data_IF_902203911256
#
_entry.id   IF_902203911256
#
_cell.length_a   1.000
_cell.length_b   1.000
_cell.length_c   1.000
_cell.angle_alpha   90.00
_cell.angle_beta   90.00
_cell.angle_gamma   90.00
#
_symmetry.space_group_name_H-M   'P 1'
#
loop_
_entity.id
_entity.type
_entity.pdbx_description
1 polymer ?
#
# COMPACT_ATOMS: atom_id res chain seq x y z
N UNK A 1 22.89 -7.96 -4.00
CA UNK A 1 21.79 -7.01 -4.72
C UNK A 1 21.49 -6.63 -3.76
N UNK A 2 21.54 -4.86 -3.22
CA UNK A 2 21.37 -4.33 -2.28
C UNK A 2 19.31 -4.79 -1.94
N UNK A 3 19.15 -4.84 -0.64
CA UNK A 3 17.31 -5.10 -0.79
C UNK A 3 16.91 -4.10 -1.04
N UNK A 4 15.19 -4.09 -1.14
CA UNK A 4 14.70 -3.10 -2.12
C UNK A 4 13.20 -3.33 -0.92
N UNK A 5 12.78 -1.77 -0.93
CA UNK A 5 11.43 -2.12 -0.35
C UNK A 5 10.27 -1.98 -1.71
N UNK A 6 9.42 -2.52 -2.00
CA UNK A 6 8.52 -1.83 -2.77
C UNK A 6 7.14 -1.87 -2.27
N UNK A 7 5.85 -1.08 -2.62
CA UNK A 7 4.52 -1.09 -2.14
C UNK A 7 3.54 -1.04 -3.23
N UNK A 8 2.68 -1.87 -2.92
CA UNK A 8 1.60 -1.43 -4.04
C UNK A 8 0.52 -0.63 -3.42
N UNK A 9 0.19 0.80 -3.82
CA UNK A 9 -0.81 1.35 -3.49
C UNK A 9 -1.93 1.22 -4.33
N UNK A 10 -3.07 2.40 -4.19
CA UNK A 10 -4.66 2.23 -4.71
C UNK A 10 -5.80 2.03 -4.07
N UNK A 11 -6.95 2.67 -4.32
CA UNK A 11 -7.95 2.36 -3.66
C UNK A 11 -8.78 0.58 -3.47
N UNK A 12 -10.13 0.65 -3.28
CA UNK A 12 -10.85 -0.42 -3.14
C UNK A 12 -11.25 -1.14 -4.69
N UNK A 13 -10.80 -2.17 -5.09
CA UNK A 13 -11.00 -2.82 -6.88
C UNK A 13 -10.48 -2.28 -8.31
N UNK A 14 -9.32 -1.55 -7.09
CA UNK A 14 -7.87 -1.49 -8.49
C UNK A 14 -7.35 -2.76 -9.08
N UNK A 15 -7.47 -3.88 -8.56
CA UNK A 15 -6.84 -5.09 -8.48
C UNK A 15 -5.55 -5.47 -8.08
N UNK A 16 -5.32 -4.89 -7.05
CA UNK A 16 -4.04 -5.33 -6.09
C UNK A 16 -3.84 -6.24 -6.03
N UNK A 17 -4.35 -6.94 -5.64
CA UNK A 17 -4.20 -9.00 -5.70
C UNK A 17 -4.04 -9.30 -6.58
N UNK A 18 -4.35 -9.39 -7.43
CA UNK A 18 -3.94 -9.66 -8.96
C UNK A 18 -2.65 -9.55 -9.68
N UNK A 19 -2.23 -8.02 -9.72
CA UNK A 19 -1.57 -7.35 -9.91
C UNK A 19 -0.11 -7.68 -8.89
N UNK A 20 -0.31 -7.96 -7.37
CA UNK A 20 0.40 -8.32 -6.72
C UNK A 20 1.31 -9.81 -7.12
N UNK A 21 0.52 -10.26 -7.03
CA UNK A 21 0.72 -12.44 -7.45
C UNK A 21 1.52 -11.82 -9.12
N UNK A 22 1.43 -11.07 -9.80
CA UNK A 22 1.61 -10.48 -11.40
C UNK A 22 3.37 -10.78 -11.07
N UNK A 23 3.26 -9.45 -9.87
CA UNK A 23 4.27 -8.91 -9.74
C UNK A 23 5.33 -10.46 -9.11
N UNK A 24 5.27 -10.99 -7.85
CA UNK A 24 5.71 -12.30 -7.47
C UNK A 24 6.30 -12.50 -8.57
N UNK A 25 5.48 -13.10 -9.60
CA UNK A 25 6.31 -13.99 -10.50
C UNK A 25 6.89 -13.24 -11.26
N UNK A 26 7.06 -12.17 -11.58
CA UNK A 26 8.13 -11.45 -12.09
C UNK A 26 9.58 -11.41 -11.32
N UNK A 27 9.28 -10.92 -10.58
CA UNK A 27 10.54 -11.74 -8.83
C UNK A 27 10.92 -12.36 -8.94
N UNK A 28 10.25 -13.99 -8.61
CA UNK A 28 11.10 -15.09 -9.28
C UNK A 28 11.62 -15.37 -10.44
N UNK A 29 11.36 -15.03 -11.53
CA UNK A 29 11.79 -15.11 -12.93
C UNK A 29 13.22 -14.16 -13.05
N UNK A 30 13.43 -13.07 -12.16
CA UNK A 30 14.58 -12.51 -11.84
C UNK A 30 15.28 -12.56 -11.05
N UNK A 31 15.37 -14.06 -10.46
CA UNK A 31 15.96 -14.45 -9.43
C UNK A 31 15.98 -13.62 -8.11
N UNK A 32 15.24 -12.56 -7.79
CA UNK A 32 15.30 -12.10 -6.62
C UNK A 32 14.83 -12.69 -5.29
N UNK A 33 15.31 -12.81 -4.20
CA UNK A 33 14.83 -13.30 -2.99
C UNK A 33 14.11 -11.86 -2.75
N UNK A 34 12.87 -12.24 -2.17
CA UNK A 34 11.75 -11.47 -1.47
C UNK A 34 10.92 -12.01 -0.91
N UNK A 35 10.09 -11.21 0.47
CA UNK A 35 9.20 -11.83 1.57
C UNK A 35 7.91 -10.49 0.37
N UNK A 36 7.16 -10.76 0.62
CA UNK A 36 5.95 -10.65 0.15
C UNK A 36 4.42 -10.83 1.55
N UNK A 37 4.67 -9.50 1.93
CA UNK A 37 3.33 -8.86 2.97
C UNK A 37 2.20 -7.73 2.79
N UNK A 38 1.79 -7.25 3.73
CA UNK A 38 0.66 -6.52 3.25
C UNK A 38 -0.15 -5.38 4.92
N UNK A 39 -0.68 -4.75 4.59
CA UNK A 39 -0.57 -3.51 5.91
C UNK A 39 -2.72 -3.21 5.69
N UNK A 40 -3.14 -3.10 6.88
CA UNK A 40 -2.37 -3.66 8.35
C UNK A 40 -2.30 -5.06 8.19
N UNK A 41 -1.56 -5.88 9.40
CA UNK A 41 -1.36 -7.00 9.12
C UNK A 41 0.47 -7.74 9.16
N UNK A 42 0.61 -8.89 8.55
CA UNK A 42 1.60 -9.11 8.13
C UNK A 42 2.45 -9.97 9.61
N UNK A 43 1.82 -9.65 10.51
CA UNK A 43 2.40 -10.74 11.88
C UNK A 43 0.96 -11.13 12.41
N UNK A 44 0.89 -11.95 13.53
CA UNK A 44 0.19 -12.41 14.52
C UNK A 44 -0.71 -11.54 15.37
N UNK A 45 0.03 -10.25 15.88
CA UNK A 45 -0.25 -9.30 16.55
C UNK A 45 -0.86 -8.28 15.60
N UNK A 46 -0.14 -8.10 14.36
CA UNK A 46 -0.92 -7.47 13.18
C UNK A 46 -1.80 -8.00 12.39
N UNK A 47 -2.44 -8.50 12.36
CA UNK A 47 -3.44 -9.45 11.90
C UNK A 47 -4.85 -9.38 13.26
N UNK A 48 -4.67 -9.68 14.18
CA UNK A 48 -5.64 -9.10 15.33
C UNK A 48 -5.73 -7.98 15.43
N UNK A 49 -4.99 -6.95 14.99
CA UNK A 49 -5.19 -5.31 14.92
C UNK A 49 -6.07 -5.21 13.57
N UNK A 50 -5.68 -5.67 12.51
CA UNK A 50 -6.36 -5.71 11.41
C UNK A 50 -7.73 -6.31 11.15
N UNK A 51 -8.49 -7.47 12.09
CA UNK A 51 -9.63 -7.46 12.61
C UNK A 51 -10.28 -6.65 13.03
N UNK A 52 -9.66 -5.87 14.18
CA UNK A 52 -10.34 -4.78 15.07
C UNK A 52 -10.50 -3.60 13.67
N UNK A 53 -9.55 -3.22 13.37
CA UNK A 53 -10.26 -2.37 12.32
C UNK A 53 -11.01 -3.11 11.39
N UNK A 54 -10.74 -3.87 10.45
CA UNK A 54 -11.80 -4.00 9.41
C UNK A 54 -12.99 -4.78 9.52
N UNK A 55 -13.06 -5.32 10.68
CA UNK A 55 -14.79 -5.96 11.55
C UNK A 55 -15.72 -4.95 11.53
N UNK A 56 -16.83 -5.07 11.16
CA UNK A 56 -18.06 -3.96 11.21
C UNK A 56 -18.53 -4.06 11.93
N UNK A 57 -18.91 -2.90 12.42
CA UNK A 57 -19.26 -2.50 14.19
C UNK A 57 -20.34 -1.72 14.68
N UNK A 58 -21.53 -2.10 15.13
CA UNK A 58 -22.37 -0.35 15.54
C UNK A 58 -21.83 0.64 15.94
N UNK A 59 -20.80 0.28 16.85
CA UNK A 59 -19.93 1.57 17.83
C UNK A 59 -18.74 1.91 16.28
N UNK A 60 -19.18 3.30 16.59
CA UNK A 60 -18.76 4.10 16.04
C UNK A 60 -16.57 4.53 16.21
N UNK A 61 -15.70 3.75 14.69
CA UNK A 61 -14.36 3.84 15.56
C UNK A 61 -13.77 5.52 15.37
N UNK A 62 -13.61 6.36 16.31
CA UNK A 62 -12.77 7.26 16.22
C UNK A 62 -11.88 7.54 15.24
N UNK A 63 -11.76 8.13 14.41
CA UNK A 63 -10.36 8.23 13.53
C UNK A 63 -9.14 8.45 13.91
N UNK A 64 -9.15 8.85 15.76
CA UNK A 64 -7.79 9.29 16.44
C UNK A 64 -7.44 7.19 17.00
N UNK A 65 -8.44 6.67 17.08
CA UNK A 65 -8.48 5.56 17.85
C UNK A 65 -7.76 4.46 16.53
N UNK A 66 -8.44 4.73 15.20
CA UNK A 66 -8.26 4.12 13.88
C UNK A 66 -6.54 4.13 13.42
N UNK A 67 -6.37 5.51 13.92
CA UNK A 67 -5.07 6.23 13.17
C UNK A 67 -4.10 5.37 14.01
N UNK A 68 -4.04 5.60 15.52
CA UNK A 68 -3.60 4.33 16.44
C UNK A 68 -3.42 2.95 16.06
N UNK A 69 -4.22 2.27 15.85
CA UNK A 69 -4.55 0.59 15.40
C UNK A 69 -3.12 0.64 14.46
N UNK A 70 -3.87 1.44 13.40
CA UNK A 70 -2.61 1.67 12.07
C UNK A 70 -1.26 1.53 12.52
N UNK A 71 -0.81 2.43 12.94
CA UNK A 71 0.82 2.70 13.35
C UNK A 71 0.86 1.27 14.46
N UNK A 72 0.17 1.07 15.66
CA UNK A 72 0.33 0.04 16.06
C UNK A 72 1.21 -1.01 15.57
N UNK A 73 0.02 -1.96 14.34
CA UNK A 73 -0.10 -2.76 13.80
C UNK A 73 1.72 -2.81 12.96
N UNK A 74 1.68 -1.35 12.66
CA UNK A 74 2.93 -0.84 11.30
C UNK A 74 4.31 -1.28 12.40
N UNK A 75 4.32 -0.47 13.72
CA UNK A 75 5.12 -1.00 14.32
C UNK A 75 6.13 -2.50 14.50
N UNK A 76 5.03 -3.10 14.83
CA UNK A 76 4.90 -4.98 15.07
C UNK A 76 5.62 -5.11 13.76
N UNK A 77 4.59 -5.21 12.92
CA UNK A 77 5.07 -5.47 11.51
C UNK A 77 6.78 -4.81 10.47
N UNK A 78 6.67 -3.68 10.71
CA UNK A 78 8.22 -3.18 10.74
C UNK A 78 9.29 -3.97 11.29
N UNK A 79 8.90 -4.08 12.35
CA UNK A 79 10.08 -4.32 13.58
C UNK A 79 10.34 -6.24 12.81
N UNK A 80 9.36 -6.85 12.60
CA UNK A 80 9.34 -8.44 12.43
C UNK A 80 8.98 -9.10 11.13
N UNK A 81 8.98 -8.00 10.35
CA UNK A 81 9.16 -8.80 9.07
C UNK A 81 9.84 -7.50 8.48
N UNK A 82 9.56 -6.48 8.07
CA UNK A 82 10.49 -5.67 6.99
C UNK A 82 11.75 -5.56 7.15
N UNK A 83 12.09 -4.97 8.39
CA UNK A 83 13.43 -4.44 8.51
C UNK A 83 14.27 -5.71 9.05
N UNK A 84 14.21 -7.02 9.65
CA UNK A 84 15.11 -8.27 9.34
C UNK A 84 14.81 -8.61 7.64
N UNK A 85 13.72 -8.92 6.73
CA UNK A 85 13.92 -9.27 5.30
C UNK A 85 15.41 -8.06 4.95
N UNK A 86 15.11 -7.11 4.80
CA UNK A 86 15.95 -5.67 4.31
C UNK A 86 17.12 -6.16 5.07
N UNK A 87 17.62 -6.57 6.13
CA UNK A 87 18.88 -6.67 7.04
C UNK A 87 19.58 -7.92 6.55
N UNK A 88 18.32 -8.52 6.29
CA UNK A 88 18.86 -10.19 5.61
C UNK A 88 19.08 -10.36 4.03
N UNK A 89 19.22 -9.33 2.65
CA UNK A 89 19.57 -8.70 1.86
C UNK A 89 18.13 -9.90 0.78
N UNK A 90 16.94 -9.66 1.93
CA UNK A 90 15.92 -9.56 1.01
C UNK A 90 14.89 -8.67 0.56
N UNK A 91 14.40 -8.51 -0.76
CA UNK A 91 13.09 -7.34 -0.85
C UNK A 91 11.82 -7.55 -0.37
N UNK A 92 11.45 -6.51 -0.04
CA UNK A 92 10.11 -6.58 0.88
C UNK A 92 9.09 -5.86 -0.38
N UNK A 93 8.30 -7.45 -0.74
CA UNK A 93 6.93 -6.47 -1.29
C UNK A 93 5.98 -6.76 -0.55
N UNK A 94 5.40 -5.25 -0.36
CA UNK A 94 4.05 -5.00 0.65
C UNK A 94 2.64 -4.39 0.38
N UNK A 95 1.72 -5.08 0.10
CA UNK A 95 0.43 -4.47 -0.18
C UNK A 95 0.12 -3.69 0.83
N UNK A 96 0.11 -2.04 0.39
CA UNK A 96 -0.20 -1.04 1.18
C UNK A 96 0.95 -0.81 2.11
N UNK A 97 1.62 0.13 2.76
CA UNK A 97 2.48 0.75 4.12
C UNK A 97 1.93 2.02 3.94
N UNK A 98 2.77 3.24 4.74
CA UNK A 98 2.78 4.04 5.18
C UNK A 98 1.51 5.76 4.33
N UNK A 99 1.78 5.53 3.02
CA UNK A 99 1.03 6.20 2.11
C UNK A 99 -0.37 5.64 1.88
N UNK A 100 -0.98 4.91 2.28
CA UNK A 100 -1.60 4.28 2.63
C UNK A 100 -2.42 4.87 3.59
N UNK A 101 -2.00 5.76 4.31
CA UNK A 101 -2.25 6.25 5.97
C UNK A 101 -2.49 7.42 5.91
N UNK A 102 -1.47 8.01 4.88
CA UNK A 102 -1.82 9.85 4.20
C UNK A 102 -2.90 9.67 3.65
N UNK A 103 -3.12 8.55 2.43
CA UNK A 103 -4.33 9.05 2.00
C UNK A 103 -5.70 8.18 2.66
N UNK A 104 -6.17 7.71 3.35
CA UNK A 104 -7.27 7.46 4.24
C UNK A 104 -7.73 7.84 5.20
N UNK A 105 -6.36 7.96 6.28
CA UNK A 105 -6.67 8.98 7.24
C UNK A 105 -6.34 10.10 7.49
N UNK A 106 -5.47 10.88 6.56
CA UNK A 106 -4.85 12.24 5.93
C UNK A 106 -5.89 12.82 5.44
N UNK A 107 -5.99 12.07 3.84
CA UNK A 107 -7.25 12.77 2.73
C UNK A 107 -8.85 12.32 2.91
N UNK A 108 -8.58 11.26 3.52
CA UNK A 108 -9.86 10.24 3.43
C UNK A 108 -10.56 10.75 4.90
N UNK A 109 -10.63 10.99 6.19
CA UNK A 109 -10.68 11.22 7.52
C UNK A 109 -10.43 12.32 7.71
N UNK A 110 -9.54 13.01 6.69
CA UNK A 110 -9.36 14.62 6.93
C UNK A 110 -8.32 14.84 8.55
N UNK A 111 -7.97 14.15 8.32
CA UNK A 111 -6.56 14.21 9.71
C UNK A 111 -5.44 15.09 9.65
N UNK A 112 -5.34 15.82 10.27
CA UNK A 112 -3.63 16.69 10.56
C UNK A 112 -2.43 15.58 9.97
N UNK A 113 -2.06 16.31 8.24
CA UNK A 113 -0.67 15.45 8.26
C UNK A 113 0.42 15.75 9.46
N UNK A 114 0.05 16.33 9.46
CA UNK A 114 1.40 16.65 11.05
C UNK A 114 1.26 15.52 12.34
N UNK A 115 0.25 14.97 12.34
CA UNK A 115 0.25 13.83 13.60
C UNK A 115 0.23 12.53 13.08
N UNK A 116 0.36 12.41 11.42
CA UNK A 116 0.71 11.68 11.18
C UNK A 116 2.26 11.44 10.87
N UNK A 117 2.61 12.28 10.29
CA UNK A 117 4.18 12.35 10.63
C UNK A 117 4.92 12.07 11.92
N UNK A 118 4.37 12.69 13.03
CA UNK A 118 4.53 12.51 13.94
C UNK A 118 4.88 10.98 14.66
N UNK A 119 3.85 10.23 14.12
CA UNK A 119 3.74 9.14 14.26
C UNK A 119 4.29 8.17 13.74
N UNK A 120 5.11 8.66 12.45
CA UNK A 120 5.42 8.20 11.36
C UNK A 120 7.19 8.62 11.77
N UNK A 121 7.30 9.23 12.33
CA UNK A 121 8.69 9.53 12.64
C UNK A 121 9.00 8.45 14.01
N UNK A 122 8.29 8.53 14.87
CA UNK A 122 8.23 7.40 15.96
C UNK A 122 7.98 5.80 15.42
N UNK A 123 7.42 5.60 14.41
CA UNK A 123 7.15 3.87 14.49
C UNK A 123 8.22 3.60 13.26
N UNK A 124 8.64 4.27 12.33
CA UNK A 124 9.70 3.97 11.09
C UNK A 124 10.77 4.98 11.06
N UNK A 125 11.00 5.98 10.89
CA UNK A 125 12.00 6.73 11.09
C UNK A 125 12.30 6.92 9.85
N UNK A 126 13.33 7.04 9.25
CA UNK A 126 13.79 7.37 7.78
C UNK A 126 13.47 6.35 6.81
N UNK A 127 12.57 5.08 7.53
CA UNK A 127 11.88 3.97 6.25
C UNK A 127 11.12 4.33 5.57
N UNK A 128 11.60 4.04 4.26
CA UNK A 128 10.39 4.13 3.27
C UNK A 128 10.50 3.06 2.06
N UNK A 129 9.62 3.34 1.12
CA UNK A 129 9.39 2.55 0.10
C UNK A 129 10.51 2.79 -0.87
N UNK A 130 11.16 2.24 -1.45
CA UNK A 130 12.34 2.12 -2.32
C UNK A 130 11.40 2.80 -4.12
N UNK A 131 10.16 2.12 -4.14
CA UNK A 131 9.43 1.99 -5.40
C UNK A 131 8.02 1.82 -4.96
N UNK A 132 7.13 2.75 -5.15
CA UNK A 132 5.56 2.95 -4.83
C UNK A 132 4.80 2.82 -6.38
N UNK A 133 3.94 1.17 -6.91
CA UNK A 133 3.37 1.07 -7.34
C UNK A 133 1.85 1.62 -7.30
N UNK A 134 1.11 2.94 -7.69
CA UNK A 134 -0.23 3.77 -7.23
C UNK A 134 -0.70 2.94 -8.70
N UNK A 135 -1.30 1.77 -8.24
CA UNK A 135 -2.69 1.96 -8.74
C UNK A 135 -3.51 2.68 -9.26
N UNK A 136 -4.06 3.23 -9.98
CA UNK A 136 -4.72 4.52 -9.97
C UNK A 136 -6.62 4.57 -11.17
N UNK A 137 -7.63 4.11 -10.65
CA UNK A 137 -8.93 4.22 -11.47
C UNK A 137 -10.04 5.08 -11.05
N UNK A 138 -10.37 5.61 -11.57
CA UNK A 138 -11.58 6.35 -11.11
C UNK A 138 -12.54 5.63 -10.38
N UNK A 139 -12.92 6.67 -9.11
CA UNK A 139 -13.15 5.53 -7.94
C UNK A 139 -14.77 4.87 -7.97
N UNK A 140 -15.86 5.69 -9.09
CA UNK A 140 -16.68 4.65 -9.26
C UNK A 140 -16.71 3.27 -9.86
N UNK A 141 -15.70 3.11 -10.84
CA UNK A 141 -15.21 1.72 -11.31
C UNK A 141 -14.90 1.03 -10.53
N UNK A 142 -13.50 1.49 -9.23
CA UNK A 142 -13.22 0.85 -8.59
C UNK A 142 -14.43 0.15 -7.30
N UNK A 143 -15.39 0.97 -6.83
CA UNK A 143 -16.15 0.42 -5.96
C UNK A 143 -17.29 -0.46 -6.70
N UNK A 144 -17.85 -0.65 -7.83
CA UNK A 144 -18.62 -1.22 -8.74
C UNK A 144 -18.09 -2.90 -8.69
N UNK A 145 -16.49 -2.69 -8.90
CA UNK A 145 -15.61 -3.89 -8.90
C UNK A 145 -15.36 -4.93 -7.26
N UNK A 146 -15.74 -3.85 -6.16
CA UNK A 146 -15.18 -4.12 -5.01
C UNK A 146 -16.62 -4.59 -4.44
N UNK A 147 -17.83 -4.14 -4.80
CA UNK A 147 -18.87 -4.48 -4.44
C UNK A 147 -19.67 -6.52 -4.80
N UNK A 148 -18.64 -6.58 -6.08
CA UNK A 148 -18.87 -7.85 -7.23
C UNK A 148 -18.20 -9.15 -6.22
N UNK A 149 -17.28 -8.81 -4.89
CA UNK A 149 -16.53 -9.68 -4.13
C UNK A 149 -16.96 -9.78 -3.04
N UNK A 150 -18.28 -9.52 -2.72
CA UNK A 150 -18.85 -10.00 -1.23
C UNK A 150 -18.91 -8.98 -0.20
N UNK A 151 -19.05 -9.34 0.87
CA UNK A 151 -19.48 -8.37 1.92
C UNK A 151 -18.23 -7.60 2.34
N UNK A 152 -19.22 -6.33 2.21
CA UNK A 152 -17.88 -5.18 2.59
C UNK A 152 -17.05 -5.23 3.94
N UNK A 153 -16.10 -4.63 3.97
CA UNK A 153 -15.57 -4.42 5.40
C UNK A 153 -15.81 -3.10 5.84
N UNK A 154 -15.67 -2.62 6.98
CA UNK A 154 -15.94 -1.55 7.83
C UNK A 154 -15.62 0.02 6.79
N UNK A 155 -14.26 -0.09 5.77
CA UNK A 155 -13.69 0.80 4.94
C UNK A 155 -14.65 0.80 4.09
N UNK A 156 -14.97 -0.67 3.29
CA UNK A 156 -15.58 -0.64 1.88
C UNK A 156 -17.05 0.29 2.05
N UNK A 157 -17.57 0.33 2.99
CA UNK A 157 -18.78 0.79 3.64
C UNK A 157 -18.77 2.05 3.43
N UNK A 158 -17.54 2.86 3.50
CA UNK A 158 -17.30 4.51 3.26
C UNK A 158 -18.35 4.68 1.73
N UNK A 159 -18.60 6.55 2.09
CA UNK A 159 -19.42 6.88 0.86
C UNK A 159 -18.40 7.06 -0.19
N UNK A 160 -18.82 7.47 -1.31
CA UNK A 160 -17.75 7.72 -2.81
C UNK A 160 -17.06 9.11 -2.41
N UNK A 161 -17.74 9.84 -1.50
CA UNK A 161 -16.78 10.89 -1.20
C UNK A 161 -15.81 10.94 -0.68
N UNK A 162 -15.60 9.78 0.55
CA UNK A 162 -14.31 9.13 0.98
C UNK A 162 -13.31 8.58 0.46
N UNK A 163 -13.75 7.97 -0.85
CA UNK A 163 -13.01 7.24 -1.57
C UNK A 163 -12.13 8.67 -2.40
N UNK A 164 -12.91 9.13 -3.15
CA UNK A 164 -12.94 10.89 -3.97
C UNK A 164 -11.63 11.34 -3.67
N UNK A 165 -11.45 11.58 -2.05
CA UNK A 165 -10.43 12.14 -1.46
C UNK A 165 -9.56 11.22 -1.10
N UNK A 166 -9.67 9.96 -0.87
CA UNK A 166 -8.36 8.89 -0.89
C UNK A 166 -7.59 9.20 -1.83
N UNK A 167 -8.72 8.92 -3.22
CA UNK A 167 -7.73 9.16 -4.24
C UNK A 167 -6.98 10.26 -5.01
N UNK A 168 -7.63 11.30 -4.35
CA UNK A 168 -6.42 12.70 -4.43
C UNK A 168 -5.75 13.03 -3.59
N UNK A 169 -5.70 11.99 -2.10
CA UNK A 169 -4.35 12.17 -1.54
C UNK A 169 -3.57 11.18 -1.95
N UNK A 170 -3.70 10.45 -2.78
CA UNK A 170 -2.75 9.04 -3.36
C UNK A 170 -2.32 9.91 -4.32
N UNK A 171 -2.52 10.96 -5.62
CA UNK A 171 -2.13 11.54 -6.74
C UNK A 171 -1.32 12.77 -5.99
N UNK A 172 -1.92 13.42 -4.72
CA UNK A 172 -1.00 14.27 -4.35
C UNK A 172 0.12 13.71 -3.94
N UNK A 173 0.47 12.41 -3.34
CA UNK A 173 1.27 11.79 -2.53
C UNK A 173 2.53 11.73 -3.83
N UNK A 174 2.11 10.73 -5.26
CA UNK A 174 2.50 10.58 -6.20
C UNK A 174 3.12 11.77 -6.66
N UNK A 175 2.32 12.49 -6.92
CA UNK A 175 3.07 14.14 -7.54
C UNK A 175 3.93 14.42 -6.69
N UNK A 176 4.18 14.68 -5.32
CA UNK A 176 5.28 15.26 -3.94
C UNK A 176 6.49 13.81 -3.99
N UNK A 177 6.30 13.06 -4.44
CA UNK A 177 7.91 11.94 -4.53
C UNK A 177 7.68 11.29 -5.95
N UNK A 178 7.67 12.14 -7.02
CA UNK A 178 7.57 11.17 -8.55
C UNK A 178 9.16 10.90 -8.36
N UNK A 179 9.48 10.50 -7.72
CA UNK A 179 11.20 9.97 -7.40
C UNK A 179 10.96 8.93 -7.24
N UNK A 180 10.04 7.77 -6.12
CA UNK A 180 9.75 7.07 -6.42
C UNK A 180 8.24 6.45 -6.55
N UNK A 181 7.76 7.12 -7.24
CA UNK A 181 6.03 6.67 -7.55
C UNK A 181 6.48 6.48 -8.95
N UNK A 182 5.02 5.22 -9.15
CA UNK A 182 4.68 5.25 -10.72
C UNK A 182 3.57 4.57 -10.83
N UNK A 183 2.92 5.59 -11.28
CA UNK A 183 1.23 5.85 -11.30
C UNK A 183 0.93 4.66 -12.39
N UNK A 184 0.11 3.72 -12.20
CA UNK A 184 -0.34 2.68 -13.39
C UNK A 184 -2.00 3.16 -13.96
N UNK A 185 -2.05 3.21 -14.89
CA UNK A 185 -4.00 3.58 -15.16
C UNK A 185 -4.20 1.90 -15.14
N UNK A 186 -4.64 1.32 -13.74
CA UNK A 186 -5.92 0.28 -13.74
C UNK A 186 -7.48 0.62 -14.09
N UNK A 187 -7.47 1.01 -14.93
CA UNK A 187 -8.56 1.14 -15.96
C UNK A 187 -8.68 0.39 -16.65
N UNK A 188 -7.41 0.35 -17.53
CA UNK A 188 -7.08 -0.26 -18.81
C UNK A 188 -7.80 -2.37 -18.80
N UNK A 189 -8.10 -2.72 -19.41
CA UNK A 189 -7.20 -4.07 -19.35
C UNK A 189 -6.09 -4.90 -18.33
N UNK A 190 -6.34 -6.07 -18.08
CA UNK A 190 -5.51 -6.61 -17.25
C UNK A 190 -4.30 -6.69 -17.58
N UNK A 191 -3.73 -7.34 -19.36
CA UNK A 191 -2.90 -7.21 -19.96
C UNK A 191 -2.27 -5.63 -19.88
N UNK A 192 -2.56 -4.33 -20.30
CA UNK A 192 -1.78 -3.47 -20.29
C UNK A 192 -1.52 -2.94 -18.78
N UNK A 193 -2.38 -3.09 -17.54
CA UNK A 193 -2.04 -3.01 -16.96
C UNK A 193 -0.94 -3.67 -16.39
N UNK A 194 -0.66 -4.97 -16.80
CA UNK A 194 0.45 -5.58 -16.04
C UNK A 194 1.73 -5.35 -17.05
N UNK A 195 1.84 -5.03 -18.45
CA UNK A 195 2.62 -4.49 -19.12
C UNK A 195 3.30 -3.38 -18.79
N UNK A 196 2.49 -2.55 -17.99
CA UNK A 196 3.15 -1.04 -17.58
C UNK A 196 3.55 -1.57 -16.36
N UNK A 197 3.17 -2.17 -15.31
CA UNK A 197 3.88 -2.73 -14.29
C UNK A 197 5.44 -3.30 -14.79
N UNK A 198 5.71 -4.14 -15.20
CA UNK A 198 6.79 -4.49 -16.23
C UNK A 198 7.80 -3.96 -16.56
N UNK A 199 6.96 -2.54 -17.21
CA UNK A 199 8.01 -1.81 -17.33
C UNK A 199 8.84 -0.87 -16.32
N UNK A 200 7.53 -0.63 -15.32
CA UNK A 200 8.10 -0.03 -14.07
C UNK A 200 9.05 -0.84 -13.30
N UNK A 201 8.55 -2.15 -12.90
CA UNK A 201 9.33 -3.35 -12.64
C UNK A 201 11.11 -3.12 -12.86
N UNK A 202 11.29 -3.24 -14.95
CA UNK A 202 12.32 -3.89 -15.26
C UNK A 202 13.07 -2.08 -14.98
N UNK A 203 12.71 -0.87 -15.39
CA UNK A 203 13.55 -0.04 -15.14
C UNK A 203 13.46 0.55 -13.34
N UNK A 204 13.57 0.10 -12.90
CA UNK A 204 13.69 -0.28 -11.18
C UNK A 204 14.87 -0.58 -11.20
N UNK A 205 14.55 -2.02 -11.45
CA UNK A 205 15.49 -3.29 -11.24
C UNK A 205 16.43 -3.02 -11.94
N UNK A 206 16.48 -2.23 -13.37
CA UNK A 206 18.27 -2.34 -13.76
C UNK A 206 18.77 -1.07 -13.21
N UNK A 207 18.22 -0.15 -12.92
CA UNK A 207 19.16 1.22 -12.37
C UNK A 207 19.44 0.65 -10.45
N UNK A 208 18.83 -0.49 -10.34
CA UNK A 208 19.44 -0.41 -8.84
C UNK A 208 20.34 -1.95 -9.14
N UNK A 209 20.80 -2.58 -10.39
CA UNK A 209 22.04 -2.81 -10.54
C UNK A 209 22.69 -1.55 -11.39
N UNK A 210 22.84 -0.09 -11.07
CA UNK A 210 23.88 0.50 -11.00
C UNK A 210 24.13 0.75 -12.86
N UNK A 211 23.15 -0.44 -14.00
CA UNK A 211 23.12 0.27 -14.93
C UNK A 211 22.23 1.43 -15.17
N UNK A 212 22.77 2.78 -16.15
CA UNK A 212 22.35 3.94 -16.08
C UNK A 212 21.67 3.69 -17.56
#
# INVERSE_FOLDING_TARGET
MVAKFITVEGTEGVGKTTNINFIKSWLRQKEVKFVATREPGGTPLAEEIRDLLLKPRDELVVSSAELLLMFAGRAQHLNKVILPALQADTWVLCDRFTDATYAYQGFGRQMSSELIVQLENIVQGDIRPDLTLLLDIPVEIGLERANDRGDPDRFEQEQQDFFNRVRAGYLSLANENSDRYVVIDASQELQGVQTDIALALDAFFYKSLGHE
#
